data_IF_748713887604
#
_entry.id   IF_748713887604
#
_cell.length_a   1.000
_cell.length_b   1.000
_cell.length_c   1.000
_cell.angle_alpha   90.00
_cell.angle_beta   90.00
_cell.angle_gamma   90.00
#
_symmetry.space_group_name_H-M   'P 1'
#
loop_
_entity.id
_entity.type
_entity.pdbx_description
1 polymer ?
#
# COMPACT_ATOMS: atom_id res chain seq x y z
N UNK A 1 -56.98 -26.03 -42.49
CA UNK A 1 -56.19 -26.03 -43.47
C UNK A 1 -55.13 -25.75 -42.81
N UNK A 2 -53.65 -26.66 -43.50
CA UNK A 2 -53.41 -26.98 -44.61
C UNK A 2 -52.13 -25.35 -44.91
N UNK A 3 -50.92 -25.36 -44.83
CA UNK A 3 -49.70 -26.30 -45.00
C UNK A 3 -48.66 -26.39 -44.08
N UNK A 4 -47.67 -27.41 -43.58
CA UNK A 4 -46.67 -27.61 -44.64
C UNK A 4 -45.84 -26.84 -44.97
N UNK A 5 -44.20 -27.29 -44.77
CA UNK A 5 -43.33 -28.36 -44.59
C UNK A 5 -42.11 -27.96 -45.63
N UNK A 6 -41.35 -28.49 -45.90
CA UNK A 6 -40.57 -29.14 -44.85
C UNK A 6 -39.01 -28.75 -44.13
N UNK A 7 -38.11 -29.60 -43.63
CA UNK A 7 -36.92 -30.09 -43.54
C UNK A 7 -35.68 -30.51 -44.87
N UNK A 8 -34.50 -30.47 -44.38
CA UNK A 8 -33.64 -31.46 -45.60
C UNK A 8 -33.03 -32.35 -44.21
N UNK A 9 -32.29 -33.95 -44.68
CA UNK A 9 -32.55 -34.72 -43.98
C UNK A 9 -30.88 -35.12 -43.46
N UNK A 10 -30.48 -36.27 -42.87
CA UNK A 10 -29.39 -36.38 -42.36
C UNK A 10 -28.62 -38.22 -43.17
N UNK A 11 -27.62 -38.59 -43.14
CA UNK A 11 -27.10 -39.84 -43.53
C UNK A 11 -25.98 -39.77 -42.39
N UNK A 12 -25.35 -41.22 -42.37
CA UNK A 12 -24.22 -41.76 -42.07
C UNK A 12 -23.72 -43.13 -42.31
N UNK A 13 -22.84 -43.70 -40.76
CA UNK A 13 -22.84 -45.12 -40.93
C UNK A 13 -21.06 -45.31 -41.67
N UNK A 14 -20.40 -45.84 -40.49
CA UNK A 14 -18.79 -46.37 -41.01
C UNK A 14 -18.55 -48.01 -40.21
N UNK A 15 -17.99 -48.42 -39.76
CA UNK A 15 -16.08 -48.41 -40.31
C UNK A 15 -16.25 -50.46 -40.70
N UNK A 16 -15.04 -50.79 -40.64
CA UNK A 16 -13.69 -51.42 -39.66
C UNK A 16 -12.66 -51.14 -40.46
N UNK A 17 -11.16 -51.03 -39.75
CA UNK A 17 -10.38 -51.86 -38.68
C UNK A 17 -9.11 -52.21 -39.42
N UNK A 18 -7.83 -52.11 -39.03
CA UNK A 18 -6.89 -52.77 -38.71
C UNK A 18 -5.23 -53.04 -39.89
N UNK A 19 -4.80 -52.33 -39.94
CA UNK A 19 -3.07 -53.03 -39.66
C UNK A 19 -2.68 -54.14 -41.14
N UNK A 20 -1.05 -54.69 -40.35
CA UNK A 20 0.08 -53.70 -40.56
C UNK A 20 1.28 -53.87 -41.24
N UNK A 21 2.00 -52.84 -41.20
CA UNK A 21 3.95 -53.03 -41.14
C UNK A 21 4.77 -52.86 -42.97
N UNK A 22 5.86 -52.74 -42.49
CA UNK A 22 7.18 -52.79 -43.24
C UNK A 22 7.14 -53.12 -45.53
N UNK A 23 7.73 -51.63 -45.57
CA UNK A 23 9.40 -51.88 -45.76
C UNK A 23 9.89 -50.46 -46.11
N UNK A 24 11.55 -50.42 -45.81
CA UNK A 24 12.14 -49.15 -46.34
C UNK A 24 13.00 -49.31 -47.12
N UNK A 25 14.20 -48.60 -47.84
CA UNK A 25 14.53 -47.53 -46.88
C UNK A 25 15.06 -46.26 -48.12
N UNK A 26 14.90 -45.15 -47.94
CA UNK A 26 16.37 -44.38 -48.44
C UNK A 26 16.23 -42.83 -48.55
N UNK A 27 16.31 -41.85 -48.07
CA UNK A 27 17.73 -41.58 -46.63
C UNK A 27 17.86 -40.07 -46.75
N UNK A 28 18.41 -38.95 -45.66
CA UNK A 28 18.69 -39.44 -44.83
C UNK A 28 19.86 -37.86 -44.35
N UNK A 29 19.84 -37.78 -42.78
CA UNK A 29 20.51 -37.02 -42.02
C UNK A 29 20.18 -35.76 -42.27
N UNK A 30 20.33 -34.64 -41.40
CA UNK A 30 20.43 -34.57 -39.96
C UNK A 30 19.58 -33.53 -39.24
N UNK A 31 18.89 -33.61 -38.01
CA UNK A 31 19.65 -34.18 -36.61
C UNK A 31 19.39 -33.09 -35.51
N UNK A 32 19.25 -32.91 -34.71
CA UNK A 32 18.88 -32.43 -33.40
C UNK A 32 17.45 -32.19 -33.04
N UNK A 33 17.25 -32.82 -31.61
CA UNK A 33 16.13 -32.66 -30.68
C UNK A 33 16.05 -31.42 -30.01
N UNK A 34 14.94 -31.02 -29.58
CA UNK A 34 14.22 -30.05 -28.31
C UNK A 34 13.11 -30.61 -27.96
N UNK A 35 13.27 -31.16 -26.81
CA UNK A 35 11.88 -31.82 -26.16
C UNK A 35 10.58 -31.01 -26.07
N UNK A 36 9.27 -32.01 -25.60
CA UNK A 36 7.94 -31.28 -25.20
C UNK A 36 8.10 -30.09 -24.78
N UNK A 37 7.68 -28.94 -25.02
CA UNK A 37 7.64 -27.68 -23.98
C UNK A 37 6.45 -27.60 -22.79
N UNK A 38 7.30 -28.25 -21.60
CA UNK A 38 6.43 -28.22 -20.00
C UNK A 38 6.19 -26.77 -20.08
N UNK A 39 4.92 -26.61 -20.09
CA UNK A 39 4.93 -25.06 -19.59
C UNK A 39 5.37 -24.98 -18.11
N UNK A 40 6.10 -24.51 -18.05
CA UNK A 40 7.08 -23.84 -16.74
C UNK A 40 6.43 -23.30 -15.86
N UNK A 41 5.33 -23.98 -15.41
CA UNK A 41 4.48 -23.58 -14.04
C UNK A 41 5.38 -22.53 -12.67
N UNK A 42 5.53 -21.75 -13.72
CA UNK A 42 6.29 -20.51 -12.37
C UNK A 42 5.82 -20.51 -11.30
N UNK A 43 6.63 -20.92 -10.32
CA UNK A 43 5.95 -20.86 -8.93
C UNK A 43 6.13 -19.29 -8.51
N UNK A 44 4.54 -18.98 -8.60
CA UNK A 44 4.48 -17.74 -8.80
C UNK A 44 5.08 -17.05 -7.43
N UNK A 45 6.26 -16.46 -7.72
CA UNK A 45 7.12 -15.61 -6.51
C UNK A 45 7.91 -14.24 -7.57
N UNK A 46 7.40 -12.93 -6.79
CA UNK A 46 7.94 -11.93 -7.41
C UNK A 46 8.60 -11.16 -5.72
N UNK A 47 9.27 -10.14 -6.83
CA UNK A 47 9.92 -8.67 -5.63
C UNK A 47 8.56 -8.06 -5.12
N UNK A 48 8.62 -8.01 -4.06
CA UNK A 48 7.95 -6.82 -3.27
C UNK A 48 8.93 -6.03 -2.83
N UNK A 49 8.55 -4.55 -2.53
CA UNK A 49 9.20 -3.57 -1.69
C UNK A 49 8.61 -3.66 -0.35
N UNK A 50 9.16 -4.17 0.73
CA UNK A 50 8.83 -4.08 1.86
C UNK A 50 9.08 -3.21 2.59
N UNK A 51 8.29 -1.98 2.79
CA UNK A 51 8.94 -0.74 4.11
C UNK A 51 7.83 -0.90 5.36
N UNK A 52 9.06 -0.95 6.33
CA UNK A 52 8.37 -1.29 7.66
C UNK A 52 8.14 -0.16 8.47
N UNK A 53 7.27 0.02 9.41
CA UNK A 53 7.25 0.97 10.80
C UNK A 53 8.41 1.97 10.95
N UNK A 54 9.37 1.80 10.59
CA UNK A 54 10.61 2.98 10.71
C UNK A 54 11.33 3.11 9.59
N UNK A 55 10.86 3.23 8.48
CA UNK A 55 10.41 3.65 7.30
C UNK A 55 11.44 2.72 6.04
N UNK A 56 12.34 1.78 7.16
CA UNK A 56 13.07 0.77 6.34
C UNK A 56 12.70 -0.27 4.78
N UNK A 57 13.05 0.34 3.86
CA UNK A 57 13.13 -0.61 2.80
C UNK A 57 14.08 -1.60 2.37
N UNK A 58 13.67 -2.55 1.73
CA UNK A 58 13.91 -4.09 1.95
C UNK A 58 13.21 -4.74 0.60
N UNK A 59 13.85 -5.64 -0.60
CA UNK A 59 12.99 -6.06 -1.36
C UNK A 59 12.86 -7.44 -1.01
N UNK A 60 11.89 -8.02 -0.96
CA UNK A 60 11.75 -9.03 -0.65
C UNK A 60 10.80 -10.14 -1.64
N UNK A 61 11.27 -11.46 -1.65
CA UNK A 61 10.48 -12.48 -2.94
C UNK A 61 9.21 -13.00 -2.37
N UNK A 62 8.38 -12.54 -2.55
CA UNK A 62 7.15 -13.41 -1.91
C UNK A 62 6.19 -13.74 -2.64
N UNK A 63 5.35 -14.92 -3.07
CA UNK A 63 4.57 -16.02 -3.74
C UNK A 63 3.10 -15.66 -3.44
N UNK A 64 2.55 -15.32 -4.27
CA UNK A 64 0.76 -15.29 -3.96
C UNK A 64 0.05 -15.77 -2.43
N UNK A 65 0.57 -17.08 -2.52
CA UNK A 65 -0.32 -17.85 -1.31
C UNK A 65 0.93 -17.35 -0.26
N UNK A 66 2.17 -16.69 -0.18
CA UNK A 66 2.77 -15.85 1.20
C UNK A 66 2.09 -14.37 1.34
N UNK A 67 1.81 -13.69 0.30
CA UNK A 67 1.31 -12.56 0.63
C UNK A 67 0.08 -12.95 1.57
N UNK A 68 -1.01 -13.34 0.82
CA UNK A 68 -2.26 -14.14 1.54
C UNK A 68 -2.14 -14.15 2.60
N UNK A 69 -1.22 -15.13 3.46
CA UNK A 69 -1.26 -15.23 4.44
C UNK A 69 -0.69 -14.10 5.48
N UNK A 70 0.24 -13.13 5.10
CA UNK A 70 0.45 -12.49 5.76
C UNK A 70 -0.36 -11.19 5.70
N UNK A 71 -1.07 -10.61 5.14
CA UNK A 71 -1.98 -10.23 4.86
C UNK A 71 -3.47 -10.09 5.15
N UNK A 72 -3.72 -11.35 5.11
CA UNK A 72 -5.10 -11.79 5.36
C UNK A 72 -5.91 -11.81 4.14
N UNK A 73 -5.32 -11.25 2.94
CA UNK A 73 -6.22 -11.25 1.40
C UNK A 73 -6.65 -12.13 0.92
N UNK A 74 -7.93 -12.46 0.21
CA UNK A 74 -8.30 -13.55 -0.19
C UNK A 74 -7.77 -13.50 -2.00
N UNK A 75 -7.62 -14.57 -2.35
CA UNK A 75 -6.85 -14.35 -3.60
C UNK A 75 -7.69 -14.00 -5.08
N UNK A 76 -8.61 -13.11 -4.66
CA UNK A 76 -9.70 -12.10 -6.00
C UNK A 76 -9.19 -10.49 -5.62
N UNK A 77 -8.93 -10.13 -4.48
CA UNK A 77 -8.18 -8.69 -4.20
C UNK A 77 -6.55 -8.55 -4.39
N UNK A 78 -6.13 -9.47 -4.25
CA UNK A 78 -4.92 -9.80 -4.64
C UNK A 78 -4.37 -9.65 -6.27
N UNK A 79 -5.99 -10.01 -7.27
CA UNK A 79 -5.75 -9.64 -8.77
C UNK A 79 -5.51 -8.20 -9.21
N UNK A 80 -6.14 -7.10 -8.11
CA UNK A 80 -6.13 -5.55 -8.63
C UNK A 80 -4.77 -5.21 -8.60
N UNK A 81 -3.93 -6.01 -8.14
CA UNK A 81 -2.39 -5.67 -7.98
C UNK A 81 -2.07 -6.86 -9.08
N UNK A 82 -2.44 -7.36 -10.04
CA UNK A 82 -1.82 -8.17 -10.92
C UNK A 82 -0.79 -7.21 -11.56
N UNK A 83 0.24 -6.90 -12.28
CA UNK A 83 0.83 -6.12 -13.60
C UNK A 83 -0.18 -6.47 -14.82
N UNK A 84 -0.40 -7.46 -15.31
CA UNK A 84 -0.63 -8.18 -16.16
C UNK A 84 -2.13 -7.88 -16.18
N UNK A 85 -3.28 -7.15 -15.13
CA UNK A 85 -4.38 -6.63 -15.48
C UNK A 85 -4.90 -5.22 -15.49
N UNK A 86 -4.99 -4.61 -15.86
CA UNK A 86 -5.61 -3.22 -16.02
C UNK A 86 -7.24 -2.78 -15.49
N UNK A 87 -7.02 -3.09 -14.19
CA UNK A 87 -7.94 -2.72 -13.25
C UNK A 87 -7.90 -1.21 -12.90
N UNK A 88 -8.87 -0.89 -13.03
CA UNK A 88 -9.23 0.86 -12.38
C UNK A 88 -8.70 1.22 -11.13
N UNK A 89 -8.50 2.34 -10.81
CA UNK A 89 -8.06 2.73 -9.77
C UNK A 89 -8.93 2.28 -8.67
N UNK A 90 -8.23 1.51 -7.66
CA UNK A 90 -9.24 1.44 -6.72
C UNK A 90 -8.31 1.54 -4.85
N UNK A 91 -9.32 1.51 -4.30
CA UNK A 91 -8.87 1.68 -2.74
C UNK A 91 -10.04 1.05 -1.77
N UNK A 92 -9.33 -0.32 -1.56
CA UNK A 92 -10.11 -1.00 -0.94
C UNK A 92 -9.96 -1.54 0.56
N UNK A 93 -10.58 -1.39 1.24
CA UNK A 93 -10.91 -1.93 2.87
C UNK A 93 -10.62 -3.57 3.23
N UNK A 94 -9.78 -3.57 4.28
CA UNK A 94 -9.84 -4.95 4.59
C UNK A 94 -9.08 -4.93 6.13
N UNK A 95 -10.16 -6.39 6.87
CA UNK A 95 -9.61 -6.80 8.32
C UNK A 95 -8.00 -6.36 8.72
N UNK A 96 -7.23 -6.75 8.01
CA UNK A 96 -5.92 -6.98 8.24
C UNK A 96 -5.17 -6.25 7.12
N UNK A 97 -5.59 -5.71 6.08
CA UNK A 97 -4.96 -4.78 5.14
C UNK A 97 -5.75 -3.48 3.96
N UNK A 98 -5.26 -2.67 3.72
CA UNK A 98 -5.71 -1.61 2.77
C UNK A 98 -5.04 -2.33 1.49
N UNK A 99 -6.16 -2.69 0.24
CA UNK A 99 -4.99 -2.50 -0.94
C UNK A 99 -5.64 -1.64 -1.83
N UNK A 100 -4.45 -0.84 -2.50
CA UNK A 100 -4.03 0.24 -3.37
C UNK A 100 -3.42 0.25 -4.73
N UNK A 101 -4.03 0.63 -5.40
CA UNK A 101 -4.26 0.38 -6.89
C UNK A 101 -4.47 1.92 -7.76
N UNK A 102 -3.69 3.21 -7.24
CA UNK A 102 -4.09 4.55 -7.48
C UNK A 102 -2.80 5.19 -8.92
N UNK A 103 -3.44 4.85 -9.79
CA UNK A 103 -2.03 5.08 -11.20
C UNK A 103 -1.18 4.35 -11.47
N UNK A 104 0.41 4.39 -10.79
CA UNK A 104 1.50 3.98 -11.26
C UNK A 104 1.77 2.83 -9.48
N UNK A 105 0.74 3.71 -8.72
CA UNK A 105 1.40 2.68 -7.05
C UNK A 105 0.43 1.52 -6.86
N UNK A 106 0.94 0.34 -6.89
CA UNK A 106 0.33 -0.67 -6.39
C UNK A 106 0.64 -1.55 -5.01
N UNK A 107 -0.27 -1.23 -4.17
CA UNK A 107 0.28 -1.39 -2.48
C UNK A 107 -0.52 -2.41 -1.81
N UNK A 108 0.09 -2.74 -0.92
CA UNK A 108 -1.00 -3.48 0.03
C UNK A 108 -0.08 -2.55 1.60
N UNK A 109 -0.91 -1.63 2.26
CA UNK A 109 -0.87 -1.33 3.52
C UNK A 109 -1.47 -2.23 4.39
N UNK A 110 -0.54 -2.38 5.59
CA UNK A 110 -1.05 -2.92 7.30
C UNK A 110 -0.95 -2.11 8.09
N UNK A 111 -1.39 -2.27 9.21
CA UNK A 111 -0.79 -1.84 10.38
C UNK A 111 0.89 -1.69 11.03
N UNK A 112 1.73 -2.29 10.26
CA UNK A 112 2.77 -2.08 10.56
C UNK A 112 3.83 -2.09 9.44
N UNK A 113 3.23 -2.25 8.22
CA UNK A 113 4.17 -1.94 6.52
C UNK A 113 3.30 -2.63 6.10
N UNK A 114 4.44 -1.55 4.60
CA UNK A 114 3.69 -1.18 3.15
C UNK A 114 4.21 -2.86 2.30
N UNK A 115 3.53 -2.98 1.30
CA UNK A 115 4.20 -4.13 0.52
C UNK A 115 3.86 -3.30 -1.10
N UNK A 116 5.02 -2.89 -1.33
CA UNK A 116 4.87 -2.24 -2.74
C UNK A 116 4.96 -2.61 -3.88
N UNK A 117 4.62 -2.88 -4.99
CA UNK A 117 5.48 -3.53 -6.61
C UNK A 117 5.77 -2.75 -7.25
N UNK A 118 6.99 -3.15 -8.21
CA UNK A 118 7.15 -2.42 -9.29
C UNK A 118 7.95 -1.13 -8.74
N UNK A 119 8.38 -1.73 -7.92
CA UNK A 119 9.01 -0.09 -7.35
C UNK A 119 10.54 0.04 -8.17
N UNK A 120 11.17 -0.58 -8.93
CA UNK A 120 12.25 -0.26 -9.95
C UNK A 120 11.47 0.12 -11.40
N UNK A 121 10.50 0.54 -11.00
CA UNK A 121 10.05 1.37 -12.38
C UNK A 121 10.04 3.30 -11.65
N UNK A 122 10.24 3.95 -12.76
CA UNK A 122 10.96 5.35 -12.38
C UNK A 122 9.70 6.41 -11.99
N UNK A 123 8.77 6.11 -12.73
CA UNK A 123 7.15 6.43 -12.25
C UNK A 123 7.15 6.24 -10.64
N UNK A 124 7.49 5.44 -9.81
CA UNK A 124 7.15 4.79 -8.54
C UNK A 124 8.75 5.30 -7.60
N UNK A 125 9.47 5.20 -8.01
CA UNK A 125 10.78 5.62 -7.58
C UNK A 125 10.52 7.25 -6.23
N UNK A 126 9.77 8.23 -6.66
CA UNK A 126 9.91 9.33 -6.31
C UNK A 126 8.70 8.84 -4.83
N UNK A 127 7.73 8.66 -5.31
CA UNK A 127 6.99 7.93 -3.96
C UNK A 127 7.68 7.00 -3.10
N UNK A 128 8.01 6.18 -3.37
CA UNK A 128 9.00 5.36 -2.43
C UNK A 128 10.14 6.14 -1.50
N UNK A 129 10.72 7.10 -1.93
CA UNK A 129 11.44 7.74 -1.33
C UNK A 129 10.84 8.80 -0.18
N UNK A 130 9.22 9.19 -0.94
CA UNK A 130 8.96 10.25 0.35
C UNK A 130 7.72 9.17 1.16
N UNK A 131 7.13 8.06 0.76
CA UNK A 131 7.08 6.97 1.94
C UNK A 131 7.35 6.70 2.91
N UNK A 132 9.00 6.78 2.51
CA UNK A 132 10.22 5.89 3.75
C UNK A 132 10.32 7.55 4.52
N UNK A 133 10.51 8.85 3.75
CA UNK A 133 10.50 9.44 4.71
C UNK A 133 9.42 10.13 5.86
N UNK A 134 7.82 10.02 5.41
CA UNK A 134 6.92 10.10 5.95
C UNK A 134 7.36 8.87 7.05
N UNK A 135 7.42 7.57 7.44
CA UNK A 135 7.94 6.77 8.23
C UNK A 135 8.46 6.87 9.03
N UNK A 136 9.81 7.23 8.29
CA UNK A 136 10.73 7.71 9.11
C UNK A 136 10.67 8.70 10.40
N UNK A 137 9.88 9.63 9.68
CA UNK A 137 9.50 10.98 10.28
C UNK A 137 8.37 10.07 11.70
N UNK A 138 7.11 9.64 11.57
CA UNK A 138 6.30 9.15 12.12
C UNK A 138 6.59 8.27 12.79
N UNK A 139 7.84 7.20 12.79
CA UNK A 139 7.90 6.53 13.83
C UNK A 139 8.74 7.33 14.97
N UNK A 140 9.92 8.39 14.63
CA UNK A 140 10.49 9.56 15.71
C UNK A 140 9.30 9.67 16.57
N UNK A 141 8.35 10.29 15.82
CA UNK A 141 7.30 11.79 16.62
C UNK A 141 6.44 10.31 17.52
N UNK A 142 6.34 9.08 17.28
CA UNK A 142 5.41 7.70 17.94
C UNK A 142 6.51 7.55 19.58
N UNK A 143 7.57 7.26 18.85
CA UNK A 143 8.70 6.70 20.42
C UNK A 143 8.71 8.29 20.72
N UNK A 144 8.79 9.29 20.54
CA UNK A 144 8.80 10.36 21.53
C UNK A 144 7.60 10.34 22.58
N UNK A 145 6.37 10.40 21.98
CA UNK A 145 5.03 9.45 22.53
C UNK A 145 5.13 8.97 23.66
N UNK A 146 5.78 7.66 23.95
CA UNK A 146 6.23 6.50 24.42
C UNK A 146 7.28 6.94 25.23
N UNK A 147 7.82 7.94 25.52
CA UNK A 147 9.40 8.05 25.90
C UNK A 147 9.07 9.32 26.54
N UNK A 148 8.22 10.51 26.60
CA UNK A 148 7.95 11.41 27.42
C UNK A 148 6.32 12.30 27.79
N UNK A 149 5.99 11.59 28.80
CA UNK A 149 4.56 12.07 29.38
C UNK A 149 4.57 13.30 30.01
N UNK A 150 5.03 14.50 29.10
CA UNK A 150 4.75 15.53 29.31
C UNK A 150 4.80 16.32 27.83
N UNK A 151 3.68 16.95 27.73
CA UNK A 151 2.88 17.57 26.83
C UNK A 151 2.98 18.97 26.23
N UNK A 152 4.03 18.93 25.08
CA UNK A 152 4.52 20.06 24.53
C UNK A 152 4.65 20.23 23.21
N UNK A 153 3.56 20.52 22.28
CA UNK A 153 4.04 21.29 21.25
C UNK A 153 4.52 20.50 19.88
N UNK A 154 4.38 20.25 19.03
CA UNK A 154 5.07 20.05 17.27
C UNK A 154 3.99 20.46 16.48
N UNK A 155 3.98 21.54 16.74
CA UNK A 155 3.60 22.00 14.84
C UNK A 155 4.88 22.41 13.90
N UNK A 156 4.58 22.14 12.91
CA UNK A 156 5.70 22.41 11.68
C UNK A 156 5.95 20.58 11.03
N UNK A 157 4.58 19.71 11.24
CA UNK A 157 4.34 18.01 10.26
C UNK A 157 3.53 18.77 8.64
N UNK A 158 3.24 20.11 8.97
CA UNK A 158 2.57 20.49 7.45
C UNK A 158 2.41 21.58 7.02
N UNK A 159 3.66 22.16 7.18
CA UNK A 159 4.49 23.86 6.37
C UNK A 159 3.88 23.71 5.01
N UNK A 160 3.33 23.97 4.07
CA UNK A 160 3.77 23.74 2.55
C UNK A 160 3.83 25.77 2.25
N UNK A 161 5.84 25.74 2.40
CA UNK A 161 6.37 26.82 1.79
C UNK A 161 5.76 26.47 0.28
N UNK A 162 5.08 27.57 0.30
CA UNK A 162 4.23 27.96 -1.11
C UNK A 162 5.53 29.09 -1.54
N UNK A 163 6.22 28.71 -3.11
CA UNK A 163 7.31 29.22 -3.44
C UNK A 163 7.17 30.63 -3.90
N UNK A 164 6.70 31.55 -3.66
CA UNK A 164 6.00 32.69 -4.14
C UNK A 164 7.06 34.15 -3.99
N UNK A 165 7.77 34.99 -4.35
CA UNK A 165 7.99 36.26 -4.58
C UNK A 165 8.69 36.94 -3.81
N UNK A 166 10.15 36.64 -3.48
CA UNK A 166 10.99 38.02 -3.28
C UNK A 166 10.83 39.33 -4.04
N UNK A 167 9.80 40.39 -3.17
CA UNK A 167 9.87 41.74 -3.10
C UNK A 167 10.15 42.56 -2.20
N UNK A 168 10.77 43.95 -1.91
CA UNK A 168 11.35 44.30 -0.90
C UNK A 168 10.30 45.64 -0.48
N UNK A 169 10.65 45.81 1.14
CA UNK A 169 9.96 47.20 1.59
C UNK A 169 10.66 47.94 1.61
N UNK A 170 10.06 49.29 1.66
CA UNK A 170 10.52 50.53 2.42
C UNK A 170 9.70 51.64 3.15
N UNK A 171 9.29 51.29 4.21
CA UNK A 171 8.80 51.95 5.48
C UNK A 171 8.07 53.40 5.20
N UNK A 172 6.82 53.64 5.92
CA UNK A 172 6.36 54.62 6.37
C UNK A 172 6.25 56.08 5.31
N UNK A 173 4.74 56.09 5.97
CA UNK A 173 3.94 57.53 5.97
C UNK A 173 2.81 57.80 6.49
N UNK A 174 2.50 58.80 8.14
CA UNK A 174 1.66 59.58 7.74
C UNK A 174 -0.02 59.77 7.96
N UNK A 175 -0.39 59.70 8.97
CA UNK A 175 -1.60 60.20 9.63
C UNK A 175 -3.09 60.00 9.35
N UNK A 176 -4.12 60.11 10.43
CA UNK A 176 -5.71 59.91 9.71
C UNK A 176 -6.47 59.77 11.01
N UNK A 177 -7.00 60.51 11.96
CA UNK A 177 -7.67 60.26 12.82
C UNK A 177 -8.89 61.20 13.15
N UNK A 178 -10.21 60.53 12.68
CA UNK A 178 -11.43 60.49 14.28
C UNK A 178 -11.90 59.23 13.73
N UNK A 179 -12.47 58.50 14.77
CA UNK A 179 -12.80 58.42 15.95
C UNK A 179 -14.72 59.08 15.84
N UNK A 180 -15.32 58.20 15.90
CA UNK A 180 -17.15 58.54 16.50
C UNK A 180 -17.10 57.96 17.94
N UNK A 181 -18.04 57.93 18.58
CA UNK A 181 -18.64 57.47 20.10
C UNK A 181 -20.10 57.93 19.58
N UNK A 182 -21.01 56.96 19.40
CA UNK A 182 -22.03 56.20 20.28
C UNK A 182 -22.41 55.33 21.23
N UNK A 183 -23.60 55.33 21.59
CA UNK A 183 -23.77 55.00 23.20
C UNK A 183 -24.54 53.72 23.53
N UNK A 184 -24.69 53.36 24.42
CA UNK A 184 -25.32 52.55 25.99
C UNK A 184 -26.03 51.37 25.16
N UNK A 185 -26.19 50.28 25.91
CA UNK A 185 -26.91 49.19 25.71
C UNK A 185 -26.37 47.79 26.43
N UNK A 186 -26.93 47.43 27.80
CA UNK A 186 -26.39 46.45 28.46
C UNK A 186 -27.66 45.04 28.24
N UNK A 187 -26.76 43.93 28.24
CA UNK A 187 -27.29 42.70 27.98
C UNK A 187 -26.65 42.13 28.51
N UNK A 188 -27.01 40.90 29.50
CA UNK A 188 -26.60 39.93 30.11
C UNK A 188 -25.88 38.74 29.53
N UNK A 189 -24.77 38.19 29.50
CA UNK A 189 -24.09 36.75 30.15
C UNK A 189 -24.27 36.33 28.73
N UNK A 190 -23.76 36.00 27.30
CA UNK A 190 -23.06 34.85 26.77
C UNK A 190 -21.50 35.05 26.79
N UNK A 191 -20.99 33.87 27.74
CA UNK A 191 -19.69 33.27 27.74
C UNK A 191 -19.09 33.17 26.53
N UNK A 192 -18.48 33.91 26.52
CA UNK A 192 -17.57 33.19 24.57
C UNK A 192 -16.15 32.33 25.59
N UNK A 193 -16.82 31.30 25.75
CA UNK A 193 -16.15 29.83 26.04
C UNK A 193 -15.39 29.94 24.42
N UNK A 194 -14.42 30.32 24.12
CA UNK A 194 -13.70 30.14 22.69
C UNK A 194 -12.87 28.29 23.37
N UNK A 195 -13.82 27.94 22.80
CA UNK A 195 -13.40 25.82 22.51
C UNK A 195 -12.26 26.09 22.06
N UNK A 196 -11.26 26.03 23.47
CA UNK A 196 -9.60 25.76 23.20
C UNK A 196 -9.14 25.23 22.08
N UNK A 197 -8.07 25.60 21.73
CA UNK A 197 -7.40 24.54 20.72
C UNK A 197 -7.01 22.81 21.29
N UNK A 198 -8.04 22.54 21.86
CA UNK A 198 -7.79 21.07 21.87
C UNK A 198 -7.62 19.74 20.19
N UNK A 199 -6.92 19.84 19.91
CA UNK A 199 -7.05 18.81 18.98
C UNK A 199 -5.12 19.22 18.64
N UNK A 200 -4.30 19.04 19.84
CA UNK A 200 -3.01 18.47 19.58
C UNK A 200 -2.54 17.41 18.49
N UNK A 201 -2.17 18.01 17.65
CA UNK A 201 -1.72 16.97 16.52
C UNK A 201 -1.91 15.35 16.69
N UNK A 202 -3.17 15.12 16.87
CA UNK A 202 -2.87 13.41 17.43
C UNK A 202 -1.89 12.90 16.22
N UNK A 203 -1.18 12.28 16.49
CA UNK A 203 -0.04 11.00 15.90
C UNK A 203 -0.75 10.16 14.92
N UNK A 204 -1.41 10.59 13.41
CA UNK A 204 -1.99 9.35 12.64
C UNK A 204 -1.57 8.04 12.98
N UNK A 205 -2.39 6.91 12.73
CA UNK A 205 -1.90 5.50 12.52
C UNK A 205 -1.22 5.21 11.71
N UNK A 206 0.04 4.26 11.36
CA UNK A 206 0.83 4.35 10.53
C UNK A 206 -0.19 4.21 9.20
N UNK A 207 -1.22 3.01 9.28
CA UNK A 207 -1.77 2.39 7.73
C UNK A 207 -2.56 4.29 7.36
N UNK A 208 -3.11 4.68 7.66
CA UNK A 208 -3.18 6.56 7.28
C UNK A 208 -2.57 7.21 6.87
N UNK A 209 -1.21 7.38 7.76
CA UNK A 209 0.14 8.24 6.60
C UNK A 209 0.36 7.28 5.72
N UNK A 210 0.87 5.78 5.46
CA UNK A 210 0.44 5.68 4.39
C UNK A 210 -0.24 5.56 3.17
N UNK A 211 -1.50 5.63 3.75
CA UNK A 211 -2.64 5.75 2.89
C UNK A 211 -2.79 7.82 2.12
N UNK A 212 -2.05 8.84 2.65
CA UNK A 212 -2.17 9.86 2.79
C UNK A 212 -0.86 10.30 1.53
N UNK A 213 0.02 9.23 1.86
CA UNK A 213 1.21 9.23 0.66
C UNK A 213 0.80 8.61 -0.61
N UNK A 214 0.04 7.74 -0.32
CA UNK A 214 -0.22 6.70 -1.65
C UNK A 214 -1.08 7.84 -2.15
N UNK A 215 -2.30 9.09 -1.82
CA UNK A 215 -3.46 9.29 -2.73
C UNK A 215 -2.87 10.83 -2.93
N UNK A 216 -1.96 11.37 -2.37
CA UNK A 216 -1.26 12.56 -2.59
C UNK A 216 -0.27 12.30 -3.71
N UNK A 217 0.85 11.33 -3.79
CA UNK A 217 1.11 10.72 -4.74
C UNK A 217 0.80 10.78 -6.23
N UNK A 218 -0.61 9.83 -6.02
CA UNK A 218 -1.63 9.93 -7.17
C UNK A 218 -2.11 10.98 -7.73
N UNK A 219 -2.58 11.82 -6.60
CA UNK A 219 -3.01 13.31 -7.30
C UNK A 219 -1.44 14.17 -7.85
N UNK A 220 -0.62 13.94 -7.28
CA UNK A 220 0.42 14.92 -7.63
C UNK A 220 0.92 14.38 -9.54
N UNK A 221 1.06 13.03 -9.59
CA UNK A 221 1.22 12.41 -11.07
C UNK A 221 -0.44 13.48 -11.75
N UNK A 222 -1.11 13.16 -11.42
CA UNK A 222 -2.06 13.28 -12.32
C UNK A 222 -2.19 14.73 -12.90
N UNK A 223 -1.61 15.72 -11.76
CA UNK A 223 -1.53 17.18 -11.46
C UNK A 223 -0.34 17.62 -12.54
N UNK A 224 0.75 16.59 -12.20
CA UNK A 224 1.37 16.96 -13.11
C UNK A 224 1.28 16.52 -14.51
N UNK A 225 1.13 15.95 -15.04
CA UNK A 225 0.30 15.40 -16.60
C UNK A 225 -0.22 16.25 -16.87
N UNK A 226 -1.88 16.85 -16.28
CA UNK A 226 -2.49 17.85 -16.58
C UNK A 226 -1.77 19.16 -17.19
N UNK A 227 -0.74 19.56 -16.08
CA UNK A 227 0.20 20.90 -15.99
C UNK A 227 0.72 20.85 -17.52
N UNK A 228 1.64 19.72 -17.33
CA UNK A 228 2.05 19.17 -18.93
C UNK A 228 1.41 19.57 -20.40
N UNK A 229 0.41 19.40 -20.08
CA UNK A 229 -0.67 18.92 -21.12
C UNK A 229 -1.52 20.35 -21.52
N UNK A 230 -1.66 21.14 -20.34
CA UNK A 230 -2.05 22.93 -20.20
C UNK A 230 -1.07 23.52 -20.88
N UNK A 231 0.85 23.12 -20.62
CA UNK A 231 1.83 23.75 -21.30
C UNK A 231 1.67 23.39 -22.67
N UNK A 232 1.28 22.51 -23.25
CA UNK A 232 1.25 22.29 -24.72
C UNK A 232 -0.05 22.23 -25.47
N UNK A 233 -1.01 22.49 -24.55
CA UNK A 233 -2.32 23.31 -25.51
C UNK A 233 -2.01 24.39 -25.57
N UNK A 234 -1.58 25.33 -24.64
CA UNK A 234 -1.90 26.80 -25.83
C UNK A 234 -1.07 27.45 -27.09
N UNK A 235 0.23 26.47 -26.69
CA UNK A 235 1.03 26.99 -28.41
C UNK A 235 0.53 26.14 -29.72
N UNK A 236 -0.47 24.83 -29.23
CA UNK A 236 -0.82 24.43 -30.53
C UNK A 236 -2.23 24.95 -30.66
N UNK A 237 -2.87 25.43 -30.32
CA UNK A 237 -4.11 26.14 -30.12
C UNK A 237 -3.67 27.83 -30.70
N UNK A 238 -2.78 28.61 -30.42
CA UNK A 238 -2.30 29.81 -30.74
C UNK A 238 -1.80 29.43 -32.77
N UNK A 239 -0.98 28.68 -32.76
CA UNK A 239 -0.27 28.14 -33.73
C UNK A 239 -1.46 27.43 -34.59
N UNK A 240 -2.38 26.50 -34.56
CA UNK A 240 -3.95 26.12 -35.40
C UNK A 240 -4.79 27.74 -35.66
N UNK A 241 -4.55 28.41 -34.83
CA UNK A 241 -5.17 29.48 -35.28
C UNK A 241 -4.67 30.69 -36.19
N UNK A 242 -3.34 30.56 -36.08
CA UNK A 242 -2.36 31.36 -36.67
C UNK A 242 -2.40 30.22 -38.24
N UNK A 243 -2.19 29.46 -37.80
CA UNK A 243 -2.39 28.18 -39.99
C UNK A 243 -2.81 26.93 -39.52
N UNK A 244 -4.32 26.81 -40.02
CA UNK A 244 -4.87 25.57 -39.85
C UNK A 244 -4.47 24.97 -40.67
N UNK A 245 -3.66 23.22 -40.79
CA UNK A 245 -3.30 22.40 -41.33
C UNK A 245 -3.36 21.26 -40.35
N UNK A 246 -3.12 20.14 -41.80
CA UNK A 246 -3.23 19.25 -40.83
C UNK A 246 -2.78 18.49 -39.51
N UNK A 247 -1.37 18.76 -39.78
CA UNK A 247 -0.30 18.72 -38.77
C UNK A 247 -0.56 19.80 -37.56
N UNK A 248 -1.38 21.30 -37.51
CA UNK A 248 -1.39 21.44 -36.28
C UNK A 248 -2.83 20.99 -35.96
N UNK A 249 -4.24 20.39 -36.68
CA UNK A 249 -5.35 19.97 -36.36
C UNK A 249 -4.77 18.17 -35.75
N UNK A 250 -3.74 17.58 -36.49
CA UNK A 250 -3.42 16.54 -35.02
C UNK A 250 -2.82 16.84 -34.41
N UNK A 251 -1.68 17.74 -33.98
CA UNK A 251 -1.25 18.07 -32.62
C UNK A 251 -2.40 18.43 -31.44
N UNK A 252 -3.68 18.93 -31.91
CA UNK A 252 -4.73 19.54 -31.57
C UNK A 252 -5.34 18.33 -30.88
N UNK A 253 -5.74 17.53 -31.60
CA UNK A 253 -6.36 15.90 -31.54
C UNK A 253 -5.82 15.01 -30.56
N UNK A 254 -4.64 15.11 -30.60
CA UNK A 254 -3.57 14.80 -29.93
C UNK A 254 -3.60 14.79 -28.21
N UNK A 255 -3.37 16.36 -28.49
CA UNK A 255 -3.91 17.33 -27.04
C UNK A 255 -5.20 16.78 -26.61
N UNK A 256 -6.53 16.53 -27.25
CA UNK A 256 -7.39 16.71 -26.82
C UNK A 256 -8.02 14.83 -26.40
N UNK A 257 -7.14 14.11 -26.88
CA UNK A 257 -7.08 12.11 -26.35
C UNK A 257 -6.26 12.71 -25.12
N UNK A 258 -5.38 13.11 -24.77
CA UNK A 258 -4.68 13.11 -23.24
C UNK A 258 -5.29 13.75 -22.35
N UNK A 259 -6.06 14.97 -22.71
CA UNK A 259 -7.11 15.44 -21.91
C UNK A 259 -8.70 14.84 -21.66
N UNK A 260 -8.80 14.24 -22.40
CA UNK A 260 -9.83 12.86 -22.42
C UNK A 260 -9.34 11.62 -21.37
N UNK A 261 -8.10 11.25 -21.77
CA UNK A 261 -7.42 9.96 -20.93
C UNK A 261 -7.10 10.92 -19.29
N UNK A 262 -6.87 12.14 -19.23
CA UNK A 262 -6.75 12.28 -17.82
C UNK A 262 -7.44 12.84 -17.37
N UNK A 263 -8.81 13.54 -17.61
CA UNK A 263 -10.08 13.25 -17.36
C UNK A 263 -10.90 12.45 -16.94
N UNK A 264 -10.37 11.00 -17.80
CA UNK A 264 -11.17 9.95 -17.54
C UNK A 264 -10.68 9.13 -16.47
N UNK A 265 -9.08 9.37 -15.67
CA UNK A 265 -8.76 8.73 -14.61
C UNK A 265 -8.98 9.41 -13.79
N UNK A 266 -8.74 10.97 -13.22
CA UNK A 266 -9.24 11.97 -12.59
C UNK A 266 -10.65 11.50 -12.00
N UNK A 267 -11.90 11.11 -13.11
CA UNK A 267 -12.95 10.85 -12.67
C UNK A 267 -13.18 9.50 -11.96
N UNK A 268 -11.91 8.77 -11.90
CA UNK A 268 -12.30 7.52 -12.01
C UNK A 268 -12.00 7.58 -10.47
N UNK A 269 -10.94 8.13 -9.71
CA UNK A 269 -9.99 8.50 -8.58
C UNK A 269 -10.90 9.53 -7.89
N UNK A 270 -11.74 10.04 -7.96
CA UNK A 270 -12.69 10.87 -7.47
C UNK A 270 -14.19 9.70 -6.89
N UNK A 271 -14.61 9.16 -8.08
CA UNK A 271 -15.61 7.99 -7.88
C UNK A 271 -15.17 6.68 -7.00
N UNK A 272 -14.23 6.76 -7.10
CA UNK A 272 -13.77 5.26 -5.94
C UNK A 272 -13.83 6.20 -4.66
N UNK A 273 -13.12 7.45 -4.50
CA UNK A 273 -13.21 8.18 -3.03
C UNK A 273 -14.65 8.74 -2.52
N UNK A 274 -15.17 9.39 -3.70
CA UNK A 274 -16.77 9.49 -3.70
C UNK A 274 -17.70 8.08 -2.83
N UNK A 275 -17.20 6.93 -3.35
CA UNK A 275 -17.76 5.74 -2.88
C UNK A 275 -17.28 5.33 -1.87
N UNK A 276 -16.15 5.01 -1.23
CA UNK A 276 -15.22 4.85 0.06
C UNK A 276 -16.29 6.12 1.12
N UNK A 277 -16.10 7.31 0.83
CA UNK A 277 -16.71 7.83 1.75
C UNK A 277 -17.98 8.25 1.56
N UNK A 278 -18.82 7.43 1.41
CA UNK A 278 -20.22 6.80 0.87
C UNK A 278 -20.53 5.95 2.13
N UNK A 279 -19.74 4.86 2.50
CA UNK A 279 -19.81 4.08 3.38
C UNK A 279 -18.84 3.46 4.53
N UNK A 280 -19.66 3.73 5.92
CA UNK A 280 -19.09 3.71 7.05
C UNK A 280 -18.13 2.47 7.24
N UNK A 281 -19.03 1.48 6.57
CA UNK A 281 -18.50 0.16 6.86
C UNK A 281 -16.96 -0.31 5.94
N UNK A 282 -16.75 0.23 4.61
CA UNK A 282 -15.58 0.15 4.03
C UNK A 282 -14.27 1.05 4.77
N UNK A 283 -15.20 1.82 5.20
CA UNK A 283 -13.96 2.93 6.00
C UNK A 283 -13.56 2.42 7.48
N UNK A 284 -14.51 1.71 8.38
CA UNK A 284 -13.96 0.87 9.63
C UNK A 284 -13.24 0.16 9.17
N UNK A 285 -13.76 -0.73 7.91
CA UNK A 285 -12.55 -1.71 7.60
C UNK A 285 -10.89 -1.36 7.20
N UNK A 286 -10.58 -0.11 7.28
CA UNK A 286 -9.87 0.71 6.99
C UNK A 286 -8.61 1.05 9.00
N UNK A 287 -9.44 0.64 9.60
CA UNK A 287 -8.99 1.18 11.04
C UNK A 287 -7.75 0.05 11.72
N UNK A 288 -6.80 -0.33 10.91
CA UNK A 288 -6.04 -1.91 10.77
C UNK A 288 -4.70 -1.97 11.87
N UNK A 289 -4.64 -0.47 12.72
CA UNK A 289 -4.04 -0.35 14.20
C UNK A 289 -4.79 -1.24 15.27
N UNK A 290 -5.90 -0.10 15.36
CA UNK A 290 -7.26 -0.68 16.43
C UNK A 290 -7.79 -2.22 16.08
N UNK A 291 -7.93 -3.13 14.93
CA UNK A 291 -7.81 -4.31 15.21
C UNK A 291 -6.54 -5.12 15.44
N UNK A 292 -5.70 -4.49 15.37
CA UNK A 292 -4.32 -5.22 15.48
C UNK A 292 -4.08 -5.44 17.35
N UNK A 293 -4.40 -4.42 17.73
CA UNK A 293 -4.26 -3.99 19.41
C UNK A 293 -5.56 -5.02 20.03
N UNK A 294 -6.99 -4.88 19.87
CA UNK A 294 -7.93 -5.81 20.37
C UNK A 294 -7.66 -7.19 19.83
N UNK A 295 -7.37 -7.75 18.58
CA UNK A 295 -6.43 -9.29 18.52
C UNK A 295 -5.73 -9.59 18.95
N UNK A 296 -4.66 -8.53 19.84
CA UNK A 296 -3.80 -9.08 20.49
C UNK A 296 -4.36 -9.43 21.86
N UNK A 297 -4.74 -8.14 22.42
CA UNK A 297 -5.81 -8.63 23.58
C UNK A 297 -6.65 -9.82 23.93
N UNK A 298 -7.62 -10.34 23.00
CA UNK A 298 -8.24 -11.44 22.03
C UNK A 298 -7.28 -12.93 22.71
N UNK A 299 -6.28 -12.76 21.77
CA UNK A 299 -5.37 -13.60 22.04
C UNK A 299 -4.12 -14.15 23.24
N UNK A 300 -4.21 -13.13 24.03
CA UNK A 300 -3.48 -12.77 24.82
C UNK A 300 -4.91 -13.59 26.56
N UNK A 301 -6.15 -13.21 26.21
CA UNK A 301 -7.01 -13.38 27.06
C UNK A 301 -7.38 -15.15 26.93
N UNK A 302 -7.74 -15.33 26.03
CA UNK A 302 -7.81 -16.98 25.70
C UNK A 302 -6.73 -18.11 25.99
N UNK A 303 -5.35 -17.46 25.70
CA UNK A 303 -4.38 -17.97 26.19
C UNK A 303 -4.34 -18.48 27.71
N UNK A 304 -4.60 -17.28 28.51
CA UNK A 304 -4.87 -17.45 29.88
C UNK A 304 -5.72 -18.29 30.62
N UNK A 305 -6.63 -19.12 29.62
CA UNK A 305 -7.55 -19.34 29.90
C UNK A 305 -7.24 -21.60 29.85
N UNK A 306 -6.47 -21.48 29.21
CA UNK A 306 -5.98 -22.54 28.90
C UNK A 306 -5.16 -23.81 30.09
N UNK A 307 -4.45 -22.51 30.87
CA UNK A 307 -3.93 -22.64 32.08
C UNK A 307 -4.44 -23.20 33.39
N UNK A 308 -5.88 -23.46 33.39
CA UNK A 308 -6.46 -23.24 34.75
C UNK A 308 -7.22 -25.13 35.18
N UNK A 309 -7.40 -25.37 33.52
CA UNK A 309 -8.57 -26.75 33.74
C UNK A 309 -7.20 -28.02 33.59
N UNK A 310 -6.83 -28.43 33.91
CA UNK A 310 -5.59 -29.74 34.23
C UNK A 310 -5.60 -30.02 35.47
N UNK A 311 -6.04 -29.17 36.49
CA UNK A 311 -4.86 -29.45 37.82
C UNK A 311 -6.68 -30.13 38.79
N UNK A 312 -7.61 -30.32 38.07
CA UNK A 312 -8.58 -30.56 38.81
C UNK A 312 -9.25 -32.19 38.65
N UNK A 313 -8.80 -33.02 37.64
CA UNK A 313 -9.44 -34.59 37.37
C UNK A 313 -8.08 -35.33 37.77
N UNK A 314 -7.92 -35.24 39.41
CA UNK A 314 -7.01 -37.24 39.29
C UNK A 314 -7.06 -37.02 40.92
N UNK A 315 -8.21 -37.96 41.29
CA UNK A 315 -8.02 -38.82 42.46
C UNK A 315 -8.12 -40.01 42.25
N UNK A 316 -7.39 -41.06 42.72
CA UNK A 316 -7.70 -42.35 42.97
C UNK A 316 -6.80 -43.08 42.11
N UNK A 317 -6.05 -43.83 41.97
CA UNK A 317 -5.75 -45.15 41.65
C UNK A 317 -5.07 -45.30 40.22
N UNK A 318 -4.14 -45.90 39.79
CA UNK A 318 -3.53 -47.41 40.71
C UNK A 318 -1.59 -47.25 39.52
N UNK A 319 -0.76 -47.43 40.50
CA UNK A 319 0.27 -47.32 39.89
C UNK A 319 0.77 -48.37 38.60
N UNK A 320 1.10 -47.55 37.92
CA UNK A 320 2.49 -48.59 36.79
C UNK A 320 3.70 -47.33 36.38
N UNK A 321 4.94 -47.19 36.20
CA UNK A 321 5.61 -46.69 35.07
C UNK A 321 5.41 -47.57 34.53
N UNK A 322 6.01 -46.00 32.82
CA UNK A 322 7.25 -46.40 31.91
C UNK A 322 7.55 -45.18 31.14
N UNK A 323 8.85 -44.27 31.31
CA UNK A 323 9.34 -43.65 29.98
C UNK A 323 8.15 -42.27 29.72
N UNK A 324 8.68 -41.46 29.77
CA UNK A 324 8.81 -39.98 29.55
C UNK A 324 9.57 -39.86 28.57
N UNK A 325 9.24 -39.34 27.19
CA UNK A 325 10.16 -37.66 26.81
C UNK A 325 9.17 -37.35 25.02
N UNK A 326 8.97 -36.74 25.10
CA UNK A 326 8.55 -35.21 23.76
C UNK A 326 8.68 -34.44 23.97
N UNK A 327 9.60 -33.26 23.20
CA UNK A 327 10.31 -31.99 23.45
C UNK A 327 8.89 -30.83 23.49
N UNK A 328 8.88 -29.96 24.79
CA UNK A 328 8.48 -28.28 24.69
C UNK A 328 9.38 -27.49 24.19
N UNK A 329 8.76 -26.62 23.31
CA UNK A 329 9.51 -25.48 22.95
C UNK A 329 10.01 -24.51 23.49
N UNK A 330 11.03 -24.28 24.60
CA UNK A 330 11.08 -23.20 25.33
C UNK A 330 10.86 -21.85 24.50
N UNK A 331 10.05 -21.22 24.77
CA UNK A 331 9.72 -19.54 23.92
C UNK A 331 10.97 -18.41 25.04
N UNK A 332 11.81 -18.08 24.38
CA UNK A 332 12.69 -17.03 24.58
C UNK A 332 11.91 -15.90 24.37
N UNK A 333 11.80 -15.45 25.79
CA UNK A 333 11.89 -13.71 26.32
C UNK A 333 12.14 -13.69 28.05
N UNK A 334 13.00 -11.93 27.42
CA UNK A 334 13.49 -11.66 28.87
C UNK A 334 14.17 -12.46 29.67
N UNK A 335 15.78 -12.16 29.59
CA UNK A 335 16.41 -11.74 30.86
C UNK A 335 18.06 -11.61 29.74
N UNK A 336 18.15 -9.94 30.10
CA UNK A 336 19.03 -9.70 29.56
C UNK A 336 19.36 -8.07 30.56
N UNK A 337 20.40 -8.12 31.62
CA UNK A 337 20.86 -6.89 32.38
C UNK A 337 22.43 -7.32 32.81
N UNK A 338 23.40 -6.95 32.90
CA UNK A 338 24.11 -6.40 33.48
C UNK A 338 25.13 -7.85 34.39
N UNK A 339 26.16 -8.37 33.96
CA UNK A 339 27.66 -8.05 34.55
C UNK A 339 29.23 -8.04 34.04
N UNK A 340 29.54 -7.06 34.02
CA UNK A 340 31.01 -6.82 33.88
C UNK A 340 32.00 -8.14 34.60
N UNK A 341 33.02 -8.48 34.33
CA UNK A 341 34.36 -8.70 34.70
C UNK A 341 35.58 -8.17 33.88
N UNK A 342 36.28 -7.12 35.19
CA UNK A 342 37.53 -7.00 34.79
C UNK A 342 38.77 -7.85 33.62
N UNK A 343 39.93 -7.24 33.64
CA UNK A 343 41.10 -7.29 33.01
C UNK A 343 41.70 -9.22 33.99
N UNK A 344 42.53 -9.76 32.84
CA UNK A 344 43.81 -10.16 32.98
C UNK A 344 44.59 -10.17 32.30
N UNK A 345 46.13 -9.92 32.39
CA UNK A 345 46.84 -10.01 31.35
C UNK A 345 48.18 -10.67 31.72
N UNK A 346 48.51 -11.77 30.12
CA UNK A 346 49.45 -12.45 30.66
C UNK A 346 50.84 -11.90 29.80
N UNK A 347 51.75 -11.74 30.58
CA UNK A 347 53.08 -11.23 30.61
C UNK A 347 54.36 -12.65 30.32
N UNK A 348 54.63 -12.89 29.06
CA UNK A 348 56.03 -13.71 29.21
C UNK A 348 56.09 -13.81 27.26
N UNK A 349 56.64 -13.30 26.25
CA UNK A 349 58.56 -13.27 26.35
C UNK A 349 58.94 -14.53 26.32
N UNK A 350 59.27 -14.81 24.98
CA UNK A 350 60.80 -15.05 24.59
C UNK A 350 60.88 -15.30 23.09
N UNK A 351 62.27 -15.29 22.65
CA UNK A 351 62.29 -15.08 21.96
C UNK A 351 63.33 -15.45 20.08
N UNK A 352 62.78 -15.44 19.00
CA UNK A 352 64.28 -15.41 18.18
C UNK A 352 63.80 -15.48 16.97
N UNK A 353 65.02 -14.83 15.96
CA UNK A 353 64.88 -14.78 14.63
C UNK A 353 64.20 -13.43 14.20
#
# INVERSE_FOLDING_TARGET
MRGHLPQPPKSGLGPPEDDPDLNRPISGALGLAVGGGLRKKGTGVRPWLLVDSTGQAQVVEAGKHAIMRRTGLPARDLRILDPLLSYPSTVLGRERAIVINLEHIKAIITAQEVLLLNSRDPSVTPFVEELQRRLTRHYQATKAQEGNGDDSNWTNLYDMEDPQSRDHSPQNSGGGFPKFQDQDGEGEGERKDGLQNQDGLKILPFEFVALEACLEAACSCLESEARTLELEAHPALDKLTSKISTLNLERVRQIKSRLVAITGRVQKVRDELEHLLDDDEDMAEMYLTEKLIEQQLENSSTASINERDDDLRRSDMDDRLVTSNYNSVVSLSSLELTLMPSHNVPLHLQDSK
#
